data_IF_714317827510
#
_entry.id   IF_714317827510
#
_cell.length_a   1.000
_cell.length_b   1.000
_cell.length_c   1.000
_cell.angle_alpha   90.00
_cell.angle_beta   90.00
_cell.angle_gamma   90.00
#
_symmetry.space_group_name_H-M   'P 1'
#
loop_
_entity.id
_entity.type
_entity.pdbx_description
1 polymer ?
#
# COMPACT_ATOMS: atom_id res chain seq x y z
N UNK A 1 11.31 4.79 0.66
CA UNK A 1 9.39 4.60 0.46
C UNK A 1 8.94 4.56 1.26
N UNK A 2 8.96 2.75 1.80
CA UNK A 2 7.80 2.55 3.25
C UNK A 2 7.83 3.49 4.25
N UNK A 3 9.40 4.03 4.52
CA UNK A 3 8.58 5.30 5.80
C UNK A 3 7.90 6.28 5.30
N UNK A 4 7.80 6.84 4.11
CA UNK A 4 6.82 7.79 3.34
C UNK A 4 6.21 7.90 3.46
N UNK A 5 5.24 6.18 2.87
CA UNK A 5 4.06 5.86 2.92
C UNK A 5 3.84 5.57 4.45
N UNK A 6 4.40 5.19 5.04
CA UNK A 6 3.44 4.89 6.56
C UNK A 6 3.64 6.79 7.07
N UNK A 7 4.19 7.56 7.19
CA UNK A 7 4.01 8.98 7.05
C UNK A 7 2.74 9.46 6.58
N UNK A 8 2.36 9.04 5.38
CA UNK A 8 0.97 9.54 4.59
C UNK A 8 -0.34 8.91 5.34
N UNK A 9 -0.36 7.39 5.01
CA UNK A 9 -0.78 6.71 5.68
C UNK A 9 -1.33 6.10 6.93
N UNK A 10 -1.40 7.26 8.05
CA UNK A 10 -1.10 7.06 9.59
C UNK A 10 -2.57 6.38 10.52
N UNK A 11 -2.73 5.74 9.51
CA UNK A 11 -3.92 5.03 9.85
C UNK A 11 -3.98 3.55 9.48
N UNK A 12 -3.25 3.32 8.53
CA UNK A 12 -2.43 1.94 8.18
C UNK A 12 -0.92 1.17 8.78
N UNK A 13 -1.41 0.42 9.62
CA UNK A 13 -0.15 -0.17 10.42
C UNK A 13 1.38 -0.37 9.57
N UNK A 14 2.02 -0.05 10.24
CA UNK A 14 3.49 -0.22 9.08
C UNK A 14 4.08 -1.12 8.42
N UNK A 15 3.48 -2.62 9.43
CA UNK A 15 3.84 -3.90 8.68
C UNK A 15 2.88 -3.87 7.48
N UNK A 16 1.65 -3.88 7.44
CA UNK A 16 0.75 -3.40 6.11
C UNK A 16 1.37 -2.83 5.20
N UNK A 17 1.62 -1.57 5.55
CA UNK A 17 2.42 -0.74 4.12
C UNK A 17 3.73 -1.19 3.48
N UNK A 18 4.76 -2.12 4.39
CA UNK A 18 5.85 -3.06 4.55
C UNK A 18 5.01 -4.03 3.53
N UNK A 19 4.50 -4.59 3.44
CA UNK A 19 3.89 -5.76 2.93
C UNK A 19 3.48 -5.33 1.57
N UNK A 20 2.42 -4.34 1.70
CA UNK A 20 1.86 -3.81 0.23
C UNK A 20 3.16 -3.37 -0.08
N UNK A 21 4.29 -2.73 -0.40
CA UNK A 21 5.17 -2.90 -0.88
C UNK A 21 6.04 -3.64 -1.64
N UNK A 22 6.17 -4.30 -0.46
CA UNK A 22 6.82 -6.27 -1.13
C UNK A 22 5.83 -6.73 -2.25
N UNK A 23 4.63 -6.37 -2.07
CA UNK A 23 3.76 -7.54 -3.03
C UNK A 23 3.58 -6.71 -4.37
N UNK A 24 4.18 -5.57 -4.17
CA UNK A 24 3.98 -4.56 -5.54
C UNK A 24 5.30 -4.50 -6.10
N UNK A 25 6.33 -5.10 -5.15
CA UNK A 25 7.61 -5.48 -6.34
C UNK A 25 7.98 -6.75 -6.82
N UNK A 26 7.01 -7.59 -5.84
CA UNK A 26 7.34 -8.69 -6.59
C UNK A 26 6.19 -9.11 -7.62
N UNK A 27 4.89 -8.48 -8.03
CA UNK A 27 4.31 -8.60 -8.44
C UNK A 27 4.89 -7.41 -10.56
N UNK A 28 5.48 -6.61 -9.88
CA UNK A 28 6.15 -5.80 -11.33
C UNK A 28 7.75 -6.97 -11.70
N UNK A 29 8.02 -7.50 -10.52
CA UNK A 29 9.22 -8.58 -11.19
C UNK A 29 8.28 -9.38 -12.07
N UNK A 30 7.19 -10.31 -11.21
CA UNK A 30 6.48 -11.48 -12.12
C UNK A 30 6.00 -10.94 -13.32
N UNK A 31 5.53 -9.70 -13.73
CA UNK A 31 4.77 -8.79 -14.70
C UNK A 31 6.46 -8.30 -16.00
N UNK A 32 7.47 -8.87 -15.47
CA UNK A 32 8.83 -8.48 -16.12
C UNK A 32 8.75 -6.75 -16.08
N UNK A 33 7.96 -6.20 -15.52
CA UNK A 33 8.82 -4.53 -15.06
C UNK A 33 9.44 -4.28 -14.74
N UNK A 34 10.36 -3.55 -14.45
CA UNK A 34 11.41 -2.88 -13.74
C UNK A 34 10.65 -2.10 -12.68
N UNK A 35 10.87 -2.83 -11.38
CA UNK A 35 10.35 -2.38 -10.20
C UNK A 35 11.34 -1.24 -9.78
N UNK A 36 11.23 -0.03 -10.19
CA UNK A 36 11.53 1.50 -10.09
C UNK A 36 11.37 1.99 -9.14
N UNK A 37 11.77 2.89 -7.74
CA UNK A 37 11.13 3.14 -6.69
C UNK A 37 10.01 3.89 -6.94
N UNK A 38 10.08 5.01 -7.87
CA UNK A 38 9.08 5.82 -9.01
C UNK A 38 7.76 4.90 -8.81
N UNK A 39 7.82 3.85 -9.88
CA UNK A 39 6.37 2.70 -9.92
C UNK A 39 5.95 2.24 -8.24
N UNK A 40 6.85 1.81 -8.01
CA UNK A 40 6.29 0.66 -6.86
C UNK A 40 5.76 1.68 -5.81
N UNK A 41 6.15 3.17 -5.22
CA UNK A 41 5.98 3.91 -4.80
C UNK A 41 4.57 4.65 -5.20
N UNK A 42 4.41 4.19 -6.54
CA UNK A 42 2.94 4.80 -7.12
C UNK A 42 1.82 4.22 -6.78
N UNK A 43 2.13 3.07 -7.33
CA UNK A 43 1.01 1.64 -7.31
C UNK A 43 0.70 1.02 -5.53
N UNK A 44 2.00 1.14 -5.03
CA UNK A 44 1.73 0.88 -3.57
C UNK A 44 0.89 2.02 -3.03
N UNK A 45 0.78 2.72 -2.90
CA UNK A 45 -0.01 4.23 -2.65
C UNK A 45 -1.20 4.11 -3.14
N UNK A 46 -1.52 3.67 -4.49
CA UNK A 46 -3.16 3.14 -5.13
C UNK A 46 -3.58 2.28 -4.09
N UNK A 47 -2.65 1.07 -4.06
CA UNK A 47 -3.47 0.03 -3.09
C UNK A 47 -3.53 0.53 -1.67
N UNK A 48 -2.67 1.29 -1.02
CA UNK A 48 -2.78 2.06 0.31
C UNK A 48 -4.52 2.53 0.27
N UNK A 49 -4.52 3.49 -0.70
CA UNK A 49 -5.47 4.68 -1.03
C UNK A 49 -7.02 3.71 -1.14
N UNK A 50 -7.16 2.60 -1.82
CA UNK A 50 -8.19 1.39 -2.08
C UNK A 50 -8.22 0.98 -0.95
N UNK A 51 -7.55 0.51 -0.17
CA UNK A 51 -7.58 -0.18 1.07
C UNK A 51 -8.39 0.97 2.15
N UNK A 52 -7.80 1.98 2.41
CA UNK A 52 -8.55 2.85 2.99
C UNK A 52 -10.13 3.05 3.04
N UNK A 53 -10.64 3.48 1.28
CA UNK A 53 -11.45 3.75 1.04
C UNK A 53 -12.49 2.36 1.01
N UNK A 54 -11.93 1.10 0.87
CA UNK A 54 -12.85 0.00 1.21
C UNK A 54 -12.59 -0.16 2.22
N UNK A 55 -12.77 0.56 3.68
CA UNK A 55 -12.87 -0.36 4.95
C UNK A 55 -13.98 0.20 5.34
N UNK A 56 -15.11 -1.13 5.38
CA UNK A 56 -16.16 -0.72 5.79
C UNK A 56 -16.58 0.18 6.85
N UNK A 57 -17.50 0.95 7.07
CA UNK A 57 -18.12 1.56 8.07
C UNK A 57 -17.94 0.89 9.40
N UNK A 58 -17.39 1.39 10.51
CA UNK A 58 -17.24 0.76 11.67
C UNK A 58 -18.89 0.56 12.11
N UNK A 59 -19.14 -0.68 12.24
CA UNK A 59 -20.80 -1.29 12.30
C UNK A 59 -21.11 -0.54 13.90
N UNK A 60 -21.76 0.36 13.70
CA UNK A 60 -22.35 1.41 14.81
C UNK A 60 -22.96 0.54 16.37
N UNK A 61 -23.03 0.61 17.24
CA UNK A 61 -23.65 -0.15 18.55
C UNK A 61 -25.11 -0.62 18.02
N UNK A 62 -25.43 -1.76 17.89
CA UNK A 62 -27.10 -1.82 17.43
C UNK A 62 -28.22 -1.72 19.21
#
# INVERSE_FOLDING_TARGET
MTSHLAAEFLTVPLDTVDRCVAEVCACAEHLGIEPTAEVVERVAREHLLALVNSAPPPRGPR
#
